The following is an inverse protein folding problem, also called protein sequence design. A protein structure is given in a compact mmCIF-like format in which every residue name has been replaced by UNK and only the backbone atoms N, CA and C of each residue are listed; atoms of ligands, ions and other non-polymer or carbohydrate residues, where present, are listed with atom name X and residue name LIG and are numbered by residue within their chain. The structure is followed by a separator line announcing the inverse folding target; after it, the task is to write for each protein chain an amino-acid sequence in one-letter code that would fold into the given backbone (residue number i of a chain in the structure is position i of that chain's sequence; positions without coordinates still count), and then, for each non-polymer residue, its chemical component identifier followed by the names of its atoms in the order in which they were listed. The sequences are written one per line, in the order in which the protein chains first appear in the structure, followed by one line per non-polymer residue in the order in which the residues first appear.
data_IF_119344138815
#
_entry.id   IF_119344138815
#
_cell.length_a   1.000
_cell.length_b   1.000
_cell.length_c   1.000
_cell.angle_alpha   90.00
_cell.angle_beta   90.00
_cell.angle_gamma   90.00
#
_symmetry.space_group_name_H-M   'P 1'
#
loop_
_entity.id
_entity.type
_entity.pdbx_description
1 polymer ?
#
# COMPACT_ATOMS: atom_id res chain seq x y z
N UNK A 1 -8.42 28.00 11.76
CA UNK A 1 -7.55 27.07 12.59
C UNK A 1 -6.76 26.41 12.08
N UNK A 2 -5.37 26.30 12.15
CA UNK A 2 -4.17 25.90 11.43
C UNK A 2 -5.06 24.16 11.48
N UNK A 3 -4.78 23.72 10.34
CA UNK A 3 -5.36 22.34 9.82
C UNK A 3 -3.69 21.69 9.99
N UNK A 4 -3.30 21.73 11.06
CA UNK A 4 -1.84 20.56 11.66
C UNK A 4 -2.25 19.47 11.23
N UNK A 5 -1.95 18.68 10.23
CA UNK A 5 -2.41 16.93 10.07
C UNK A 5 -2.07 16.17 11.51
N UNK A 6 -0.78 16.44 12.36
CA UNK A 6 -0.13 15.82 13.18
C UNK A 6 -1.49 16.35 15.07
N UNK A 7 -1.37 17.28 14.79
CA UNK A 7 -2.06 17.46 16.43
C UNK A 7 -3.27 16.72 17.04
N UNK A 8 -4.16 16.09 15.88
CA UNK A 8 -4.60 14.83 16.26
C UNK A 8 -4.27 13.85 17.18
N UNK A 9 -3.01 13.85 16.73
CA UNK A 9 -2.43 12.21 17.15
C UNK A 9 -1.29 12.70 18.18
N UNK A 10 -1.07 13.90 18.31
CA UNK A 10 0.17 14.50 19.49
C UNK A 10 -1.17 14.41 20.95
N UNK A 11 -2.49 14.87 20.56
CA UNK A 11 -3.70 15.49 21.51
C UNK A 11 -3.95 13.88 21.94
N UNK A 12 -4.61 12.78 20.92
CA UNK A 12 -4.52 11.46 21.71
C UNK A 12 -3.59 10.80 22.06
N UNK A 13 -1.98 10.98 21.86
CA UNK A 13 -1.19 10.67 22.80
C UNK A 13 -0.56 9.40 21.69
N UNK A 14 -0.61 9.56 20.56
CA UNK A 14 -0.05 8.60 19.71
C UNK A 14 1.41 9.07 19.08
N UNK A 15 1.28 10.32 18.93
CA UNK A 15 3.04 11.01 18.81
C UNK A 15 2.95 11.82 20.05
N UNK A 16 4.70 12.13 20.41
CA UNK A 16 4.99 12.77 20.95
C UNK A 16 5.62 14.18 20.67
N UNK A 17 6.45 13.77 19.11
CA UNK A 17 7.29 15.01 18.64
C UNK A 17 7.33 14.59 16.74
N UNK A 18 7.58 15.77 15.90
CA UNK A 18 7.00 15.49 14.30
C UNK A 18 9.19 15.72 14.14
N UNK A 19 9.49 14.55 14.08
CA UNK A 19 11.12 14.42 14.04
C UNK A 19 11.88 15.24 12.72
N UNK A 20 10.95 14.88 11.37
CA UNK A 20 11.46 15.15 10.25
C UNK A 20 10.76 14.28 8.79
N UNK A 21 10.65 15.26 8.06
CA UNK A 21 9.96 14.50 6.60
C UNK A 21 11.43 13.76 6.22
N UNK A 22 10.92 12.75 5.76
CA UNK A 22 11.61 10.95 5.22
C UNK A 22 11.35 10.92 3.44
N UNK A 23 10.36 11.30 3.39
CA UNK A 23 9.94 11.44 2.21
C UNK A 23 8.61 12.31 1.28
N UNK A 24 8.51 12.87 -0.03
CA UNK A 24 7.68 13.58 -0.22
C UNK A 24 7.46 13.31 -1.84
N UNK A 25 6.10 12.73 -2.07
CA UNK A 25 5.76 12.65 -3.17
C UNK A 25 4.74 13.55 -3.79
N UNK A 26 3.51 13.43 -5.28
CA UNK A 26 2.50 14.19 -5.46
C UNK A 26 1.47 13.85 -4.86
N UNK A 27 1.32 12.81 -4.36
CA UNK A 27 0.10 12.34 -3.40
C UNK A 27 0.27 12.56 -1.50
N UNK A 28 1.12 12.31 -1.15
CA UNK A 28 1.30 12.20 -0.30
C UNK A 28 2.89 12.44 0.65
N UNK A 29 2.97 12.97 1.78
CA UNK A 29 4.55 13.02 2.57
C UNK A 29 4.63 12.67 3.33
N UNK A 30 5.89 11.48 3.30
CA UNK A 30 6.15 11.09 4.98
C UNK A 30 6.83 11.29 5.91
N UNK A 31 6.44 11.51 7.31
CA UNK A 31 6.85 12.23 8.15
C UNK A 31 7.50 11.03 9.24
N UNK A 32 8.78 11.06 9.77
CA UNK A 32 8.92 10.43 11.24
C UNK A 32 8.43 11.21 12.39
N UNK A 33 7.98 10.34 12.97
CA UNK A 33 7.70 11.04 14.56
C UNK A 33 8.11 9.90 15.40
N UNK A 34 8.03 10.40 16.79
CA UNK A 34 8.59 9.83 18.05
C UNK A 34 7.29 9.47 18.33
N UNK A 35 7.16 8.23 18.79
CA UNK A 35 5.86 7.13 19.39
C UNK A 35 5.63 7.47 20.29
N UNK A 36 4.08 8.35 20.77
CA UNK A 36 3.69 7.95 22.00
C UNK A 36 3.24 6.84 22.79
N UNK A 37 2.59 6.44 23.79
CA UNK A 37 1.92 6.03 24.76
C UNK A 37 1.41 5.02 24.06
N UNK A 38 0.73 5.49 22.88
CA UNK A 38 -0.85 4.59 22.48
C UNK A 38 -0.18 3.85 21.16
N UNK A 39 1.10 4.45 20.35
CA UNK A 39 1.67 3.51 19.49
C UNK A 39 2.57 2.40 19.61
N UNK A 40 2.11 1.90 20.71
CA UNK A 40 2.70 0.61 21.49
C UNK A 40 3.96 0.59 22.21
N UNK A 41 4.65 -0.86 21.74
CA UNK A 41 6.29 -0.59 22.32
C UNK A 41 6.91 -0.34 21.02
N UNK A 42 7.88 0.98 20.78
CA UNK A 42 8.26 1.27 19.72
C UNK A 42 9.00 2.94 19.97
N UNK A 43 9.62 2.91 19.38
CA UNK A 43 10.07 4.46 19.95
C UNK A 43 10.03 5.11 18.48
N UNK A 44 9.91 4.91 17.69
CA UNK A 44 9.47 5.41 16.11
C UNK A 44 8.23 5.01 15.45
N UNK A 45 7.24 5.90 14.54
CA UNK A 45 6.01 5.89 13.78
C UNK A 45 6.58 6.61 12.80
N UNK A 46 5.64 6.75 11.92
CA UNK A 46 5.67 7.44 10.14
C UNK A 46 4.13 7.98 10.34
N UNK A 47 4.19 9.31 10.22
CA UNK A 47 2.85 9.73 10.12
C UNK A 47 2.76 9.89 7.54
N UNK A 48 1.85 9.01 7.63
CA UNK A 48 1.72 9.72 6.02
C UNK A 48 0.57 10.71 5.76
N UNK A 49 0.86 12.10 5.15
CA UNK A 49 0.14 12.95 5.43
C UNK A 49 -0.18 12.85 4.02
N UNK A 50 -1.62 13.16 3.51
CA UNK A 50 -2.39 13.74 2.04
C UNK A 50 -1.59 14.79 1.87
N UNK A 51 -1.84 14.86 0.38
CA UNK A 51 -1.72 16.46 0.03
C UNK A 51 -3.26 16.76 -0.59
N UNK A 52 -3.46 18.15 -0.56
CA UNK A 52 -4.15 18.58 -1.00
C UNK A 52 -4.71 18.37 -2.38
N UNK A 53 -5.89 17.84 -3.11
CA UNK A 53 -5.65 17.38 -4.87
C UNK A 53 -5.65 18.33 -5.78
N UNK A 54 -4.97 19.27 -5.48
CA UNK A 54 -4.79 20.68 -6.61
C UNK A 54 -3.07 19.85 -7.24
N UNK A 55 -2.96 19.21 -6.36
CA UNK A 55 -1.61 18.59 -6.95
C UNK A 55 -0.95 17.16 -7.08
N UNK A 56 -2.40 16.28 -7.55
CA UNK A 56 -2.37 15.26 -7.94
C UNK A 56 -2.90 14.85 -9.09
N UNK A 57 -2.05 13.96 -9.61
CA UNK A 57 -2.22 13.99 -10.93
C UNK A 57 -2.60 12.56 -11.20
N UNK A 58 -3.89 12.33 -11.56
CA UNK A 58 -4.84 10.75 -11.72
C UNK A 58 -5.00 10.76 -12.75
N UNK A 59 -3.76 10.29 -13.30
CA UNK A 59 -4.01 9.24 -14.59
C UNK A 59 -5.09 8.08 -14.73
N UNK A 60 -5.60 7.85 -15.09
CA UNK A 60 -6.51 6.35 -15.45
C UNK A 60 -7.31 5.85 -13.56
N UNK A 61 -7.84 7.25 -13.08
CA UNK A 61 -8.54 7.32 -12.09
C UNK A 61 -9.91 6.06 -12.47
N UNK A 62 -10.04 6.10 -13.53
CA UNK A 62 -11.87 5.27 -13.74
C UNK A 62 -10.91 3.32 -13.24
N UNK A 63 -10.33 2.94 -13.85
CA UNK A 63 -9.50 1.37 -13.70
C UNK A 63 -9.74 1.37 -11.77
N UNK A 64 -9.35 2.01 -11.20
CA UNK A 64 -9.31 1.68 -9.85
C UNK A 64 -10.62 2.57 -9.18
N UNK A 65 -11.65 3.32 -9.46
CA UNK A 65 -12.61 3.21 -8.73
C UNK A 65 -13.83 2.40 -9.37
N UNK A 66 -13.71 1.86 -10.37
CA UNK A 66 -14.74 0.95 -10.90
C UNK A 66 -15.45 -0.36 -10.06
N UNK A 67 -16.25 -0.16 -9.33
CA UNK A 67 -17.05 -1.54 -8.95
C UNK A 67 -16.77 -0.90 -7.13
N UNK A 68 -16.04 0.51 -6.90
CA UNK A 68 -16.70 0.92 -5.72
C UNK A 68 -17.87 1.01 -5.22
N UNK A 69 -18.73 0.87 -4.30
CA UNK A 69 -19.67 0.70 -3.60
C UNK A 69 -19.54 2.17 -3.04
N UNK A 70 -20.49 3.54 -3.59
CA UNK A 70 -20.88 4.63 -2.98
C UNK A 70 -22.08 4.56 -2.24
N UNK A 71 -22.21 4.46 -1.12
CA UNK A 71 -23.04 4.38 -0.18
C UNK A 71 -24.52 5.23 -0.25
N UNK A 72 -23.72 6.44 -0.72
CA UNK A 72 -24.72 7.94 -0.51
C UNK A 72 -24.67 8.45 -1.86
N UNK A 73 -26.35 8.54 -2.37
CA UNK A 73 -26.58 9.30 -3.54
C UNK A 73 -25.97 10.66 -3.91
N UNK A 74 -26.15 11.29 -2.79
CA UNK A 74 -25.69 12.95 -2.86
C UNK A 74 -24.08 12.87 -2.98
N UNK A 75 -23.63 11.98 -2.60
CA UNK A 75 -22.15 11.65 -2.46
C UNK A 75 -22.02 11.15 -4.10
N UNK A 76 -22.91 10.46 -4.65
CA UNK A 76 -22.39 9.70 -6.04
C UNK A 76 -22.71 10.83 -7.37
N UNK A 77 -23.86 11.96 -7.05
CA UNK A 77 -24.19 12.94 -7.80
C UNK A 77 -23.25 13.96 -7.89
N UNK A 78 -22.36 14.19 -6.84
CA UNK A 78 -21.82 15.47 -6.54
C UNK A 78 -20.35 15.01 -6.99
N UNK A 79 -20.00 13.41 -7.03
CA UNK A 79 -18.91 12.45 -7.98
C UNK A 79 -19.11 12.60 -9.40
N UNK A 80 -20.18 12.65 -9.52
CA UNK A 80 -20.44 12.19 -11.06
C UNK A 80 -20.60 13.96 -11.82
N UNK A 81 -21.06 15.14 -10.74
CA UNK A 81 -21.00 16.61 -11.09
C UNK A 81 -19.88 17.19 -11.30
N UNK A 82 -18.57 16.92 -10.73
CA UNK A 82 -17.66 17.41 -10.68
C UNK A 82 -16.95 18.55 -10.10
N UNK A 83 -17.81 18.70 -8.83
CA UNK A 83 -18.10 19.78 -7.87
C UNK A 83 -17.07 19.77 -7.04
N UNK A 84 -16.70 20.92 -6.57
CA UNK A 84 -15.59 21.23 -5.15
C UNK A 84 -16.04 20.39 -3.96
N UNK A 85 -17.36 20.44 -3.97
CA UNK A 85 -17.75 19.12 -2.79
C UNK A 85 -17.90 18.04 -2.99
N UNK A 86 -17.98 17.12 -4.73
CA UNK A 86 -17.96 16.02 -5.17
C UNK A 86 -15.79 15.37 -4.89
N UNK A 87 -14.92 17.23 -4.87
CA UNK A 87 -13.68 16.12 -5.10
C UNK A 87 -13.30 16.02 -3.68
N UNK A 88 -13.66 16.49 -2.46
CA UNK A 88 -13.46 16.19 -1.28
C UNK A 88 -14.19 14.96 -0.46
N UNK A 89 -15.70 14.52 -1.33
CA UNK A 89 -15.72 13.21 -0.76
C UNK A 89 -15.42 12.12 -1.67
N UNK A 90 -14.50 12.53 -2.63
CA UNK A 90 -13.52 11.88 -3.30
C UNK A 90 -12.45 11.59 -2.30
N UNK A 91 -11.64 12.51 -1.93
CA UNK A 91 -10.32 12.33 -1.14
C UNK A 91 -10.76 11.76 0.13
N UNK A 92 -12.14 11.69 0.83
CA UNK A 92 -12.32 11.15 2.16
C UNK A 92 -12.16 9.72 1.72
N UNK A 93 -13.18 9.20 0.62
CA UNK A 93 -13.07 8.00 -0.02
C UNK A 93 -11.49 7.39 -0.46
N UNK A 94 -10.75 8.05 -0.90
CA UNK A 94 -9.45 7.50 -1.17
C UNK A 94 -8.86 7.30 -0.44
N UNK A 95 -8.75 8.41 0.64
CA UNK A 95 -7.90 8.03 2.09
C UNK A 95 -8.87 6.95 2.91
N UNK A 96 -9.75 7.04 3.10
CA UNK A 96 -10.59 6.10 3.79
C UNK A 96 -10.41 4.40 3.04
N UNK A 97 -10.33 4.38 1.96
CA UNK A 97 -10.02 3.11 1.37
C UNK A 97 -8.38 2.40 1.81
N UNK A 98 -7.64 3.45 1.25
CA UNK A 98 -5.69 3.06 1.93
C UNK A 98 -5.93 2.36 2.73
N UNK A 99 -6.50 2.93 3.65
CA UNK A 99 -6.72 2.77 5.49
C UNK A 99 -7.44 1.07 5.71
N UNK A 100 -8.47 1.15 5.11
CA UNK A 100 -9.21 -0.05 5.15
C UNK A 100 -8.66 -1.66 4.88
N UNK A 101 -8.08 -1.14 3.18
CA UNK A 101 -7.07 -2.11 2.80
C UNK A 101 -5.92 -2.45 3.76
N UNK A 102 -5.14 -1.36 4.01
CA UNK A 102 -4.33 -1.53 4.89
C UNK A 102 -4.16 -2.78 6.39
N UNK A 103 -5.57 -2.19 6.75
CA UNK A 103 -5.77 -2.70 8.32
C UNK A 103 -6.52 -4.58 7.74
N UNK A 104 -7.25 -4.62 6.56
CA UNK A 104 -7.51 -5.50 5.88
C UNK A 104 -6.02 -6.97 6.03
N UNK A 105 -5.26 -6.29 4.96
CA UNK A 105 -3.86 -6.98 4.78
C UNK A 105 -2.95 -6.70 6.08
N UNK A 106 -2.83 -6.19 6.94
CA UNK A 106 -2.23 -6.13 8.33
C UNK A 106 -2.81 -7.40 8.74
N UNK A 107 -4.24 -7.52 8.99
CA UNK A 107 -4.80 -8.35 10.11
C UNK A 107 -4.59 -10.45 8.95
N UNK A 108 -5.05 -9.96 7.96
CA UNK A 108 -4.35 -11.28 7.11
C UNK A 108 -3.13 -11.90 7.38
N UNK A 109 -2.17 -11.31 8.00
CA UNK A 109 -0.96 -11.18 7.86
C UNK A 109 0.15 -11.34 6.99
N UNK A 110 -0.81 -10.40 5.86
CA UNK A 110 0.09 -9.76 4.62
C UNK A 110 1.67 -8.84 5.09
N UNK A 111 2.92 -9.09 4.31
CA UNK A 111 4.00 -8.10 4.95
C UNK A 111 3.65 -6.49 4.42
N UNK A 112 2.43 -6.08 5.14
CA UNK A 112 2.76 -4.68 5.31
C UNK A 112 3.05 -3.68 6.42
N UNK A 113 3.11 -2.35 6.69
CA UNK A 113 3.64 -1.35 7.48
C UNK A 113 2.16 -1.98 8.75
N UNK A 114 2.33 -1.86 10.22
CA UNK A 114 1.14 -2.09 10.97
C UNK A 114 0.68 -0.72 11.44
N UNK A 115 -1.11 -0.57 10.55
CA UNK A 115 -1.63 0.69 10.66
C UNK A 115 -1.91 0.61 11.81
N UNK A 116 -1.37 2.19 12.72
CA UNK A 116 -1.67 2.23 13.83
C UNK A 116 -2.90 3.14 14.53
N UNK A 117 -2.82 4.44 13.62
CA UNK A 117 -3.93 5.33 13.57
C UNK A 117 -4.10 5.90 12.69
N UNK A 118 -5.54 6.45 12.45
CA UNK A 118 -6.20 7.43 11.47
C UNK A 118 -6.68 8.72 11.57
N UNK A 119 -6.42 10.21 11.34
CA UNK A 119 -7.00 11.39 11.24
C UNK A 119 -7.85 11.85 9.78
N UNK A 120 -8.27 11.28 8.68
CA UNK A 120 -8.39 11.06 7.72
C UNK A 120 -7.81 11.90 6.50
N UNK A 121 -6.65 12.95 7.32
CA UNK A 121 -5.70 13.80 6.24
C UNK A 121 -4.49 13.09 6.79
N UNK A 122 -4.28 12.04 7.54
CA UNK A 122 -3.09 11.54 7.68
C UNK A 122 -3.63 10.18 8.33
N UNK A 123 -2.34 9.18 8.23
CA UNK A 123 -2.34 7.85 9.05
C UNK A 123 -0.92 7.34 9.39
N UNK A 124 -0.85 6.93 10.96
CA UNK A 124 -0.06 6.19 11.41
C UNK A 124 0.25 5.37 11.09
N UNK A 125 1.41 5.11 10.99
CA UNK A 125 2.19 3.61 10.62
C UNK A 125 3.72 3.40 11.04
N UNK A 126 3.41 1.53 11.33
CA UNK A 126 4.99 1.46 12.18
C UNK A 126 5.64 2.12 11.30
N UNK A 127 6.91 2.54 12.10
CA UNK A 127 8.01 2.92 11.20
C UNK A 127 9.19 1.42 10.33
N UNK A 128 9.08 1.72 9.55
CA UNK A 128 9.83 0.42 8.79
C UNK A 128 11.70 0.72 8.27
N UNK A 129 12.46 0.57 8.98
CA UNK A 129 13.99 0.87 9.09
C UNK A 129 14.64 0.81 10.74
N UNK A 130 15.74 0.96 10.87
CA UNK A 130 16.24 0.88 12.16
C UNK A 130 16.75 2.40 12.65
N UNK A 131 17.92 2.31 13.14
CA UNK A 131 18.60 3.54 13.83
C UNK A 131 19.73 5.22 12.91
N UNK A 132 19.76 3.87 11.56
CA UNK A 132 20.78 4.74 10.57
C UNK A 132 19.64 5.37 9.43
N UNK A 133 18.37 5.20 9.45
CA UNK A 133 17.41 5.31 8.28
C UNK A 133 16.15 4.31 8.25
N UNK A 134 15.41 5.54 7.30
CA UNK A 134 14.69 4.37 6.23
C UNK A 134 14.69 3.01 5.84
N UNK A 135 14.02 2.00 5.79
CA UNK A 135 14.68 0.57 5.19
C UNK A 135 14.67 1.14 3.12
N UNK A 136 15.21 0.44 2.71
CA UNK A 136 15.47 1.00 1.27
C UNK A 136 14.63 0.48 0.37
N UNK A 137 14.63 0.80 -0.72
CA UNK A 137 13.37 0.33 -1.58
C UNK A 137 14.01 -0.70 -2.52
N UNK A 138 13.12 -1.72 -2.88
CA UNK A 138 13.81 -2.67 -3.27
C UNK A 138 14.39 -2.02 -4.78
N UNK A 139 14.18 -1.66 -5.49
CA UNK A 139 15.03 -0.58 -6.50
C UNK A 139 16.37 -0.08 -6.46
N UNK A 140 16.95 -0.22 -4.93
CA UNK A 140 17.48 1.20 -5.01
C UNK A 140 18.79 -0.08 -4.32
N UNK A 141 18.72 -1.57 -4.25
CA UNK A 141 19.27 -2.72 -3.40
C UNK A 141 20.11 -3.20 -4.98
N UNK A 142 21.23 -4.15 -4.79
CA UNK A 142 22.02 -5.05 -6.41
C UNK A 142 22.20 -5.84 -5.04
N UNK A 143 21.31 -6.67 -5.15
CA UNK A 143 21.37 -8.57 -3.83
C UNK A 143 22.19 -9.10 -4.87
N UNK A 144 22.98 -10.10 -4.26
CA UNK A 144 23.24 -11.41 -4.60
C UNK A 144 22.46 -12.12 -4.95
N UNK A 145 22.82 -12.67 -6.21
CA UNK A 145 22.01 -14.06 -7.14
C UNK A 145 20.70 -14.73 -5.55
N UNK A 146 20.94 -14.73 -4.61
CA UNK A 146 20.89 -16.33 -4.04
C UNK A 146 19.43 -15.23 -3.13
N UNK A 147 20.22 -13.95 -2.39
CA UNK A 147 19.06 -13.10 -1.75
C UNK A 147 17.99 -12.63 -2.67
N UNK A 148 18.59 -12.59 -4.21
CA UNK A 148 17.68 -12.20 -4.91
C UNK A 148 16.64 -12.76 -5.33
N UNK A 149 16.86 -14.22 -5.20
CA UNK A 149 15.79 -15.26 -5.15
C UNK A 149 15.49 -15.41 -3.94
N UNK A 150 15.74 -15.54 -3.11
CA UNK A 150 14.90 -15.16 -1.74
C UNK A 150 13.60 -14.09 -1.39
N UNK A 151 14.50 -12.80 -1.64
CA UNK A 151 13.32 -11.72 -2.09
C UNK A 151 12.39 -12.10 -3.24
N UNK A 152 12.56 -12.47 -4.01
CA UNK A 152 11.37 -12.99 -5.42
C UNK A 152 10.47 -13.75 -4.46
N UNK A 153 10.65 -14.94 -3.69
CA UNK A 153 10.11 -15.72 -3.23
C UNK A 153 9.16 -15.35 -2.09
N UNK A 154 9.60 -14.32 -1.64
CA UNK A 154 8.73 -13.53 -0.78
C UNK A 154 7.69 -12.54 -0.92
N UNK A 155 8.21 -11.66 -1.99
CA UNK A 155 7.27 -11.09 -3.22
C UNK A 155 6.37 -11.64 -3.30
N UNK A 156 6.53 -13.07 -3.65
CA UNK A 156 5.37 -13.79 -4.42
C UNK A 156 4.73 -14.11 -3.69
N UNK A 157 5.06 -14.81 -2.54
CA UNK A 157 4.13 -15.25 -1.12
C UNK A 157 3.20 -13.90 -0.83
N UNK A 158 3.47 -12.63 -0.94
CA UNK A 158 3.02 -11.77 -0.37
C UNK A 158 1.59 -11.08 -1.73
N UNK A 159 1.77 -11.48 -3.02
CA UNK A 159 1.11 -11.20 -4.01
C UNK A 159 -0.31 -11.80 -4.26
N UNK A 160 0.38 -13.59 -3.29
CA UNK A 160 -0.65 -14.25 -3.34
C UNK A 160 -1.30 -14.51 -2.37
N UNK A 161 -0.72 -13.91 -0.88
CA UNK A 161 -1.61 -12.95 0.48
C UNK A 161 -2.50 -12.30 0.10
N UNK A 162 -2.46 -10.99 -0.25
CA UNK A 162 -3.05 -10.04 -1.12
C UNK A 162 -3.99 -10.43 -1.78
N UNK A 163 -3.44 -11.27 -2.90
CA UNK A 163 -5.16 -11.94 -3.55
C UNK A 163 -6.10 -13.13 -2.74
N UNK A 164 -5.22 -13.90 -1.79
CA UNK A 164 -6.28 -14.39 -0.90
C UNK A 164 -6.92 -13.46 -0.09
N UNK A 165 -7.05 -12.75 0.40
CA UNK A 165 -7.33 -11.63 1.03
C UNK A 165 -8.04 -10.79 0.53
N UNK A 166 -8.60 -11.19 -1.19
CA UNK A 166 -9.57 -10.04 -2.09
C UNK A 166 -8.85 -9.01 -2.42
N UNK A 167 -7.28 -8.73 -2.50
CA UNK A 167 -6.93 -7.48 -2.57
C UNK A 167 -5.92 -7.41 -3.93
N UNK A 168 -5.80 -7.01 -4.93
CA UNK A 168 -5.01 -6.75 -5.98
C UNK A 168 -4.63 -5.14 -6.11
N UNK A 169 -2.80 -5.00 -5.90
CA UNK A 169 -2.32 -3.78 -5.44
C UNK A 169 -2.83 -2.50 -6.06
N UNK A 170 -2.55 -2.86 -7.47
CA UNK A 170 -3.00 -1.70 -8.49
C UNK A 170 -1.94 -0.91 -8.83
N UNK A 171 -0.82 -0.74 -8.37
CA UNK A 171 0.26 -0.12 -8.40
C UNK A 171 1.91 -0.86 -8.10
N UNK A 172 1.91 -2.19 -7.20
CA UNK A 172 2.86 -2.72 -7.08
C UNK A 172 4.70 -2.73 -8.47
N UNK A 173 5.51 -1.68 -7.60
CA UNK A 173 6.47 -1.97 -8.42
C UNK A 173 7.79 -2.31 -7.74
N UNK A 174 8.61 -2.13 -7.70
CA UNK A 174 9.97 -1.88 -6.87
C UNK A 174 10.52 -0.60 -6.24
N UNK A 175 9.75 0.25 -6.42
CA UNK A 175 9.12 1.74 -5.64
C UNK A 175 8.27 1.64 -3.98
N UNK A 176 7.70 0.30 -4.20
CA UNK A 176 6.78 0.14 -3.58
C UNK A 176 6.51 -1.08 -2.32
N UNK A 177 7.91 -1.66 -2.58
CA UNK A 177 8.49 -2.81 -1.97
C UNK A 177 9.41 -2.48 -0.96
N UNK A 178 9.57 -2.30 0.46
CA UNK A 178 10.83 -1.81 1.16
C UNK A 178 11.54 -3.29 1.90
N UNK A 179 12.55 -3.48 1.62
CA UNK A 179 13.29 -4.36 2.54
C UNK A 179 14.26 -4.09 3.50
N UNK A 180 13.82 -4.58 4.92
CA UNK A 180 14.23 -4.64 6.07
C UNK A 180 14.78 -6.15 6.95
N UNK A 181 15.69 -6.19 7.34
CA UNK A 181 16.27 -7.61 7.77
C UNK A 181 15.81 -8.86 7.25
N UNK A 182 16.44 -8.76 6.00
CA UNK A 182 16.16 -9.51 5.07
C UNK A 182 14.45 -9.83 4.78
N UNK A 183 13.62 -9.34 5.53
CA UNK A 183 12.54 -9.07 5.03
C UNK A 183 12.03 -8.36 4.03
N UNK A 184 10.84 -8.39 3.47
CA UNK A 184 10.03 -7.40 2.33
C UNK A 184 9.02 -6.51 3.09
N UNK A 185 8.60 -6.01 3.20
CA UNK A 185 7.67 -4.63 3.63
C UNK A 185 6.66 -4.14 1.84
N UNK A 186 5.74 -4.33 1.82
CA UNK A 186 4.73 -4.07 0.49
C UNK A 186 4.34 -2.50 1.18
N UNK A 187 4.69 -1.48 0.34
CA UNK A 187 3.53 0.15 0.84
C UNK A 187 2.89 0.51 -0.02
N UNK A 188 2.13 1.52 0.23
CA UNK A 188 1.58 2.80 -0.91
C UNK A 188 0.83 1.72 -1.69
N UNK A 189 -0.44 1.11 -0.64
CA UNK A 189 -2.56 0.89 -1.35
C UNK A 189 -3.55 1.73 -1.96
N UNK A 190 -2.82 2.85 -2.17
CA UNK A 190 -4.27 3.61 -2.26
C UNK A 190 -5.06 3.49 -3.65
N UNK A 191 -4.32 2.44 -4.85
CA UNK A 191 -4.66 2.08 -5.75
C UNK A 191 -5.41 0.62 -6.12
N UNK A 192 -4.99 0.12 -4.95
CA UNK A 192 -5.65 -1.29 -4.65
C UNK A 192 -7.15 -1.34 -4.48
N UNK A 193 -7.45 -2.94 -5.37
CA UNK A 193 -8.71 -3.09 -5.69
C UNK A 193 -9.09 -4.51 -5.28
N UNK A 194 -10.76 -4.76 -4.92
CA UNK A 194 -10.83 -6.09 -4.73
C UNK A 194 -11.30 -7.00 -6.35
N UNK A 195 -10.63 -7.64 -6.42
CA UNK A 195 -11.04 -8.62 -7.64
C UNK A 195 -12.23 -8.87 -7.80
N UNK A 196 -13.35 -9.24 -6.76
CA UNK A 196 -14.41 -9.40 -7.48
C UNK A 196 -15.13 -8.36 -7.55
N UNK A 197 -15.23 -7.09 -7.57
CA UNK A 197 -15.66 -5.88 -7.96
C UNK A 197 -15.65 -5.84 -9.13
N UNK A 198 -13.86 -5.44 -9.41
CA UNK A 198 -13.39 -4.51 -10.21
C UNK A 198 -13.10 -5.28 -11.32
N UNK A 199 -13.67 -5.14 -12.62
CA UNK A 199 -13.30 -5.84 -13.82
C UNK A 199 -12.34 -5.59 -14.36
N UNK A 200 -11.17 -4.71 -14.22
CA UNK A 200 -9.94 -4.42 -14.41
C UNK A 200 -8.97 -5.19 -13.53
N UNK A 201 -9.03 -5.50 -12.41
CA UNK A 201 -8.25 -6.42 -11.42
C UNK A 201 -7.17 -7.58 -12.35
N UNK A 202 -7.43 -7.99 -12.68
CA UNK A 202 -6.81 -9.09 -13.91
C UNK A 202 -5.75 -8.36 -14.17
N UNK A 203 -6.08 -7.05 -15.21
CA UNK A 203 -5.12 -6.07 -16.01
C UNK A 203 -4.04 -5.80 -14.86
N UNK A 204 -4.76 -5.25 -13.48
CA UNK A 204 -4.18 -4.35 -12.51
C UNK A 204 -2.89 -5.54 -12.03
N UNK A 205 -3.33 -6.92 -12.16
CA UNK A 205 -2.01 -7.99 -11.09
C UNK A 205 -1.15 -8.02 -12.41
N UNK A 206 -1.93 -8.47 -13.91
CA UNK A 206 -0.47 -8.45 -15.07
C UNK A 206 0.43 -7.23 -14.83
N UNK A 207 0.30 -5.92 -14.79
CA UNK A 207 0.86 -4.65 -14.81
C UNK A 207 2.02 -5.01 -13.54
N UNK A 208 0.83 -5.27 -12.53
CA UNK A 208 2.17 -5.56 -11.24
C UNK A 208 2.92 -6.41 -11.43
N UNK A 209 2.48 -7.52 -11.98
CA UNK A 209 3.72 -8.49 -12.33
C UNK A 209 4.67 -8.40 -12.85
N UNK A 210 4.56 -7.71 -14.14
CA UNK A 210 5.08 -6.94 -15.24
C UNK A 210 6.62 -6.22 -14.43
N UNK A 211 5.65 -5.16 -13.88
CA UNK A 211 6.60 -4.06 -13.01
C UNK A 211 7.64 -4.95 -12.28
N UNK A 212 7.27 -5.71 -11.65
CA UNK A 212 8.05 -6.09 -10.35
C UNK A 212 9.50 -7.35 -10.88
N UNK A 213 8.64 -8.31 -11.64
CA UNK A 213 9.56 -9.23 -12.40
C UNK A 213 10.66 -8.50 -13.63
N UNK A 214 10.01 -7.68 -14.11
CA UNK A 214 11.31 -6.50 -15.04
C UNK A 214 12.27 -6.30 -14.37
N UNK A 215 12.12 -6.21 -12.47
CA UNK A 215 13.39 -5.63 -11.65
C UNK A 215 14.32 -7.03 -11.25
N UNK A 216 13.28 -8.25 -10.93
CA UNK A 216 14.05 -9.03 -10.97
C UNK A 216 14.83 -10.28 -12.18
N UNK A 217 14.44 -10.30 -13.51
CA UNK A 217 14.96 -10.45 -14.31
C UNK A 217 16.52 -9.69 -14.59
N UNK A 218 16.65 -8.32 -14.17
CA UNK A 218 17.40 -7.50 -14.39
C UNK A 218 18.51 -7.95 -13.50
N UNK A 219 18.58 -8.70 -12.32
CA UNK A 219 18.94 -9.29 -11.08
C UNK A 219 19.24 -10.86 -11.06
N UNK A 220 18.86 -11.45 -12.43
CA UNK A 220 18.97 -12.94 -12.21
C UNK A 220 18.08 -13.86 -12.49
N UNK A 221 16.57 -13.12 -12.05
CA UNK A 221 15.46 -14.50 -11.38
C UNK A 221 14.61 -13.71 -12.50
N UNK A 222 15.02 -14.69 -13.51
CA UNK A 222 13.58 -14.26 -15.00
C UNK A 222 12.40 -15.39 -14.67
N UNK A 223 11.55 -14.62 -14.66
CA UNK A 223 9.89 -15.41 -14.32
C UNK A 223 9.20 -14.78 -15.30
N UNK A 224 7.98 -15.60 -15.83
CA UNK A 224 7.02 -15.49 -17.44
C UNK A 224 5.97 -14.72 -16.53
N UNK A 225 6.08 -13.35 -16.57
CA UNK A 225 4.79 -12.91 -15.86
C UNK A 225 3.68 -13.01 -16.36
N UNK A 226 3.10 -13.20 -17.14
CA UNK A 226 2.33 -13.30 -18.24
C UNK A 226 1.32 -15.05 -17.70
N UNK A 227 2.23 -15.88 -17.65
CA UNK A 227 2.19 -16.97 -17.17
C UNK A 227 1.44 -16.84 -15.36
N UNK A 228 2.44 -16.68 -15.11
CA UNK A 228 2.46 -16.46 -13.56
C UNK A 228 1.26 -15.67 -13.27
N UNK A 229 0.46 -14.72 -13.53
CA UNK A 229 -0.45 -13.89 -13.64
C UNK A 229 -2.11 -14.48 -13.88
N UNK A 230 -1.65 -15.46 -14.61
CA UNK A 230 -2.85 -16.34 -15.02
C UNK A 230 -2.72 -17.64 -14.14
N UNK A 231 -1.89 -18.02 -13.59
CA UNK A 231 -2.07 -19.59 -12.48
C UNK A 231 -2.41 -18.63 -11.20
N UNK A 232 -2.01 -17.29 -11.32
CA UNK A 232 -2.36 -16.46 -9.76
C UNK A 232 -3.81 -16.32 -9.71
N UNK A 233 -4.35 -16.03 -10.87
CA UNK A 233 -5.48 -15.40 -10.90
C UNK A 233 -6.83 -16.97 -10.97
N UNK A 234 -6.13 -17.78 -11.55
CA UNK A 234 -7.43 -18.88 -11.98
C UNK A 234 -7.25 -19.83 -10.50
N UNK A 235 -5.96 -20.06 -9.83
CA UNK A 235 -5.81 -20.51 -8.05
C UNK A 235 -6.52 -19.38 -7.62
N UNK A 236 -6.54 -18.37 -7.10
CA UNK A 236 -7.96 -17.59 -6.60
C UNK A 236 -8.84 -17.43 -6.91
N UNK A 237 -9.41 -17.95 -8.28
CA UNK A 237 -10.84 -18.45 -8.96
C UNK A 237 -11.11 -19.29 -7.97
N UNK A 238 -10.47 -20.46 -7.93
CA UNK A 238 -10.70 -21.40 -7.46
C UNK A 238 -10.34 -21.87 -5.92
N UNK A 239 -10.35 -20.83 -5.54
CA UNK A 239 -9.52 -20.99 -3.94
C UNK A 239 -8.36 -22.06 -3.98
N UNK A 240 -7.45 -22.15 -4.66
CA UNK A 240 -6.32 -23.11 -4.71
C UNK A 240 -5.32 -22.26 -4.19
N UNK A 241 -5.17 -20.51 -3.84
CA UNK A 241 -4.06 -20.53 -3.36
C UNK A 241 -3.61 -20.92 -2.15
N UNK A 242 -3.26 -22.09 -1.37
CA UNK A 242 -2.53 -21.95 -0.26
C UNK A 242 -1.37 -22.10 0.42
N UNK A 243 -1.72 -21.10 1.96
CA UNK A 243 -0.47 -20.56 2.16
C UNK A 243 0.72 -21.72 2.08
N UNK A 244 2.13 -21.27 1.99
CA UNK A 244 3.37 -21.95 1.94
C UNK A 244 3.61 -23.28 3.00
N UNK A 245 3.14 -22.17 4.24
CA UNK A 245 3.20 -22.81 5.50
C UNK A 245 2.30 -24.08 5.68
N UNK A 246 0.91 -24.40 4.45
CA UNK A 246 0.50 -25.62 4.46
C UNK A 246 0.55 -26.53 3.50
N UNK A 247 1.52 -25.75 1.93
CA UNK A 247 1.56 -26.67 1.29
C UNK A 247 2.12 -27.97 1.49
N UNK A 248 1.79 -29.04 1.13
CA UNK A 248 2.19 -30.22 1.40
C UNK A 248 3.47 -30.30 0.87
#
# INVERSE_FOLDING_TARGET
MSDDPFQPFIEEGYITDVVRQISGGKEASIWLCRAGEFSGDRDLVVAKVYRDREHRDFRNRRMYVEGRVVLDERAERALRGKTRFGARVDEGLWQGHEWEVLRHLHASGAPVPEPIASSGEAMLLAYVGDDDGPAPQLRELRPEPDECADLWRQLRGAIEGMLRADVVHGDLSPFNVLVHDGGIVVIDLPQAVDPRTNPNAFALLQRDLRNVTTWFAKHGVDVPDAELAADLWTAWEFADLVPDDLAP
#
